data_IF_033043835336
#
_entry.id   IF_033043835336
#
_cell.length_a   1.000
_cell.length_b   1.000
_cell.length_c   1.000
_cell.angle_alpha   90.00
_cell.angle_beta   90.00
_cell.angle_gamma   90.00
#
_symmetry.space_group_name_H-M   'P 1'
#
loop_
_entity.id
_entity.type
_entity.pdbx_description
1 polymer ?
#
# COMPACT_ATOMS: atom_id res chain seq x y z
N UNK A 1 -1.64 6.48 -11.87
CA UNK A 1 -2.48 6.71 -10.82
C UNK A 1 -1.78 6.28 -10.02
N UNK A 2 -2.24 7.30 -8.54
CA UNK A 2 -1.74 7.52 -7.21
C UNK A 2 -1.37 6.64 -6.89
N UNK A 3 -0.70 6.07 -5.67
CA UNK A 3 -0.51 5.01 -4.31
C UNK A 3 -1.96 5.92 -3.38
N UNK A 4 -2.89 4.47 -3.26
CA UNK A 4 -3.86 4.88 -2.35
C UNK A 4 -3.56 4.83 -1.00
N UNK A 5 -3.34 5.67 -0.28
CA UNK A 5 -2.84 5.71 1.09
C UNK A 5 -4.09 5.35 1.91
N UNK A 6 -4.93 5.67 1.91
CA UNK A 6 -6.31 5.82 2.65
C UNK A 6 -7.61 4.55 2.80
N UNK A 7 -6.77 3.70 1.70
CA UNK A 7 -7.38 2.32 1.90
C UNK A 7 -7.47 1.28 2.90
N UNK A 8 -8.81 1.32 3.48
CA UNK A 8 -9.36 0.64 4.62
C UNK A 8 -9.66 -0.46 4.62
N UNK A 9 -8.63 -1.84 5.17
CA UNK A 9 -8.70 -3.24 4.86
C UNK A 9 -10.59 -3.57 5.67
N UNK A 10 -11.10 -3.91 4.76
CA UNK A 10 -12.45 -4.90 4.77
C UNK A 10 -12.01 -5.70 6.14
N UNK A 11 -13.00 -5.94 7.11
CA UNK A 11 -13.08 -6.88 8.62
C UNK A 11 -13.20 -8.28 7.60
N UNK A 12 -13.37 -8.27 6.59
CA UNK A 12 -13.54 -10.48 5.82
C UNK A 12 -12.84 -10.03 4.73
N UNK A 13 -12.29 -11.06 4.16
CA UNK A 13 -11.74 -11.06 2.75
C UNK A 13 -12.90 -11.12 2.05
N UNK A 14 -14.16 -11.32 2.08
CA UNK A 14 -15.53 -11.43 1.41
C UNK A 14 -15.94 -9.80 0.81
N UNK A 15 -15.67 -9.53 1.76
CA UNK A 15 -16.05 -7.68 1.63
C UNK A 15 -14.74 -6.89 0.13
N UNK A 16 -13.58 -7.80 0.17
CA UNK A 16 -12.78 -7.20 -0.37
C UNK A 16 -13.04 -7.03 -1.88
N UNK A 17 -13.35 -5.41 -2.02
CA UNK A 17 -13.83 -5.22 -3.55
C UNK A 17 -12.56 -5.18 -4.76
N UNK A 18 -12.61 -6.26 -5.25
CA UNK A 18 -12.12 -6.93 -6.29
C UNK A 18 -12.11 -5.83 -7.86
N UNK A 19 -11.40 -5.61 -8.63
CA UNK A 19 -11.77 -5.04 -9.82
C UNK A 19 -12.36 -5.93 -10.80
N UNK A 20 -13.72 -5.61 -11.96
CA UNK A 20 -13.63 -6.51 -12.80
C UNK A 20 -13.70 -6.37 -14.20
N UNK A 21 -13.10 -8.21 -14.19
CA UNK A 21 -12.49 -8.20 -15.62
C UNK A 21 -11.50 -9.37 -15.47
N UNK A 22 -11.28 -9.91 -16.75
CA UNK A 22 -10.67 -11.33 -16.87
C UNK A 22 -8.97 -11.07 -16.83
N UNK A 23 -8.82 -9.87 -16.90
CA UNK A 23 -7.40 -9.64 -16.24
C UNK A 23 -7.02 -8.40 -15.67
N UNK A 24 -7.88 -8.33 -14.78
CA UNK A 24 -7.87 -7.64 -13.75
C UNK A 24 -7.04 -7.48 -12.61
N UNK A 25 -6.36 -6.89 -12.13
CA UNK A 25 -5.27 -7.21 -11.12
C UNK A 25 -5.97 -6.11 -10.07
N UNK A 26 -5.95 -7.02 -8.77
CA UNK A 26 -5.83 -6.28 -7.17
C UNK A 26 -4.80 -6.20 -6.77
N UNK A 27 -3.68 -5.03 -6.72
CA UNK A 27 -2.49 -4.93 -5.36
C UNK A 27 -2.41 -4.23 -4.05
N UNK A 28 -2.53 -4.79 -3.47
CA UNK A 28 -2.52 -4.19 -1.77
C UNK A 28 -1.13 -4.43 -1.07
N UNK A 29 -0.51 -3.62 -0.56
CA UNK A 29 0.59 -3.65 0.40
C UNK A 29 0.30 -3.55 1.73
N UNK A 30 1.11 -4.16 2.50
CA UNK A 30 1.17 -3.89 3.76
C UNK A 30 2.34 -3.74 4.71
N UNK A 31 2.65 -2.09 5.11
CA UNK A 31 3.31 -1.78 5.43
C UNK A 31 3.16 -1.16 7.05
N UNK A 32 4.48 -0.69 7.83
CA UNK A 32 4.68 -0.54 8.81
C UNK A 32 4.04 1.19 8.92
N UNK A 33 3.44 1.55 9.59
CA UNK A 33 3.31 2.79 9.56
C UNK A 33 4.24 4.00 9.71
N UNK A 34 4.41 5.42 9.16
CA UNK A 34 5.09 5.76 9.63
C UNK A 34 5.20 6.51 11.31
N UNK A 35 7.25 6.50 11.54
CA UNK A 35 7.09 7.41 12.89
C UNK A 35 7.26 8.52 12.55
N UNK A 36 6.42 9.17 14.06
CA UNK A 36 5.69 10.32 13.86
C UNK A 36 7.02 11.30 14.10
N UNK A 37 8.49 10.95 14.15
CA UNK A 37 9.33 12.23 14.72
C UNK A 37 9.90 12.42 13.34
N UNK A 38 9.73 11.30 12.28
CA UNK A 38 10.85 11.21 11.03
C UNK A 38 9.63 11.85 9.85
N UNK A 39 8.26 11.34 9.70
CA UNK A 39 7.35 11.03 9.26
C UNK A 39 7.75 9.97 7.88
N UNK A 40 8.60 9.13 8.21
CA UNK A 40 9.01 7.55 7.37
C UNK A 40 8.16 6.62 8.18
N UNK A 41 8.17 5.29 7.39
CA UNK A 41 8.03 4.07 8.04
C UNK A 41 9.23 3.88 8.60
N UNK A 42 8.92 3.30 10.09
CA UNK A 42 9.56 2.67 11.03
C UNK A 42 10.79 1.38 10.74
N UNK A 43 10.04 0.51 9.89
CA UNK A 43 10.67 -0.37 9.25
C UNK A 43 11.87 0.33 8.25
N UNK A 44 13.27 0.03 8.29
CA UNK A 44 13.93 -0.03 7.10
C UNK A 44 13.87 -0.76 5.51
N UNK A 45 13.18 -1.61 5.39
CA UNK A 45 13.30 -2.66 4.25
C UNK A 45 11.58 -1.94 3.81
N UNK A 46 10.90 -0.92 4.30
CA UNK A 46 9.70 -0.36 3.90
C UNK A 46 9.58 1.03 3.27
N UNK A 47 11.16 1.66 3.72
CA UNK A 47 11.40 2.76 3.29
C UNK A 47 12.54 2.86 1.94
N UNK A 48 13.42 1.49 1.85
CA UNK A 48 14.31 0.94 0.91
C UNK A 48 13.43 0.35 -0.41
N UNK A 49 12.45 -0.73 -0.01
CA UNK A 49 11.19 -0.69 -1.06
C UNK A 49 10.17 0.17 -1.41
N UNK A 50 10.24 1.52 -0.83
CA UNK A 50 8.79 2.26 -1.29
C UNK A 50 9.31 3.13 -2.78
N UNK A 51 10.62 3.79 -2.55
CA UNK A 51 11.41 4.31 -4.37
C UNK A 51 10.65 3.09 -5.19
N UNK A 52 10.52 2.09 -5.06
CA UNK A 52 10.19 0.92 -6.09
C UNK A 52 8.63 1.05 -6.17
N UNK A 53 7.98 0.64 -5.53
CA UNK A 53 6.89 1.24 -5.53
C UNK A 53 6.44 2.13 -6.40
N UNK A 54 6.82 3.10 -5.69
CA UNK A 54 6.36 4.70 -6.41
C UNK A 54 7.02 4.52 -7.99
N UNK A 55 8.41 4.10 -8.40
CA UNK A 55 8.69 4.00 -9.73
C UNK A 55 7.35 3.05 -10.56
N UNK A 56 7.01 1.90 -9.90
CA UNK A 56 6.15 0.83 -10.08
C UNK A 56 4.83 1.22 -10.61
N UNK A 57 4.78 2.17 -9.80
CA UNK A 57 2.87 1.96 -10.03
C UNK A 57 2.64 3.82 -10.27
N UNK A 58 3.48 4.91 -10.34
CA UNK A 58 3.17 5.82 -10.52
C UNK A 58 3.12 6.32 -11.96
N UNK A 59 3.20 5.18 -12.69
CA UNK A 59 3.03 5.49 -14.60
C UNK A 59 1.41 5.86 -15.09
N UNK A 60 0.56 6.67 -15.85
CA UNK A 60 -0.17 6.46 -16.28
C UNK A 60 -0.94 5.38 -16.32
N UNK A 61 -0.66 4.23 -16.74
CA UNK A 61 -1.62 3.01 -17.29
C UNK A 61 -1.33 1.89 -16.16
N UNK A 62 -0.44 2.26 -14.82
CA UNK A 62 0.01 1.47 -13.60
C UNK A 62 -1.52 0.96 -13.30
N UNK A 63 -1.09 -0.14 -12.38
CA UNK A 63 -2.22 -0.81 -11.88
C UNK A 63 -2.28 0.37 -11.01
N UNK A 64 -3.48 0.25 -9.79
CA UNK A 64 -3.46 1.31 -8.61
C UNK A 64 -2.57 0.11 -7.36
N UNK A 65 -2.09 0.96 -6.41
CA UNK A 65 -1.50 0.21 -5.57
C UNK A 65 -2.46 0.21 -3.92
N UNK A 66 -2.86 -0.46 -3.75
CA UNK A 66 -3.35 0.15 -1.85
C UNK A 66 -2.51 -0.06 -1.30
N UNK A 67 -2.38 0.70 -0.16
CA UNK A 67 -1.60 0.85 0.75
C UNK A 67 -2.48 0.63 2.22
N UNK A 68 -1.97 -0.04 2.80
CA UNK A 68 -2.70 -0.72 4.32
C UNK A 68 -1.22 -0.61 5.41
N UNK A 69 -1.73 0.43 6.61
CA UNK A 69 -0.86 0.48 7.18
C UNK A 69 -1.03 -0.85 8.79
N UNK A 70 -0.36 -1.30 8.98
CA UNK A 70 -0.12 -2.42 10.04
C UNK A 70 -0.06 -2.18 11.21
N UNK A 71 0.63 -0.67 11.38
CA UNK A 71 0.53 -0.58 12.77
C UNK A 71 1.88 0.38 13.20
N UNK A 72 1.93 0.36 14.57
CA UNK A 72 3.22 1.18 15.02
C UNK A 72 4.07 0.67 15.43
N UNK A 73 5.60 0.14 15.44
CA UNK A 73 6.46 -0.10 15.91
C UNK A 73 6.30 -0.87 17.80
N UNK A 74 6.56 -2.03 17.89
CA UNK A 74 6.07 -2.42 19.14
C UNK A 74 7.12 -1.76 20.27
N UNK A 75 6.58 -1.11 20.94
CA UNK A 75 7.43 -0.53 22.21
C UNK A 75 8.27 -1.54 23.14
#
# INVERSE_FOLDING_TARGET
MPLITDFTLPTSPKQLELPEGADAKAFIVFVTSDDPTTGQSWCPDVRAAWPVLEATFSGANAPALRVVEVGQKPE
#
